data_IF_431090100166
#
_entry.id   IF_431090100166
#
_cell.length_a   1.000
_cell.length_b   1.000
_cell.length_c   1.000
_cell.angle_alpha   90.00
_cell.angle_beta   90.00
_cell.angle_gamma   90.00
#
_symmetry.space_group_name_H-M   'P 1'
#
loop_
_entity.id
_entity.type
_entity.pdbx_description
1 polymer ?
#
# COMPACT_ATOMS: atom_id res chain seq x y z
N UNK A 1 -18.71 0.71 -0.45
CA UNK A 1 -17.86 2.17 -0.85
C UNK A 1 -16.49 2.51 0.14
N UNK A 2 -16.06 1.36 0.57
CA UNK A 2 -14.57 1.70 1.22
C UNK A 2 -13.83 0.32 0.59
N UNK A 3 -14.20 -1.29 1.16
CA UNK A 3 -13.99 -1.71 0.21
C UNK A 3 -13.52 -2.27 -1.44
N UNK A 4 -14.13 -1.20 -2.31
CA UNK A 4 -14.04 -0.98 -3.79
C UNK A 4 -13.13 -0.50 -4.09
N UNK A 5 -12.49 0.80 -3.33
CA UNK A 5 -11.51 1.77 -3.27
C UNK A 5 -9.75 0.97 -2.61
N UNK A 6 -9.90 0.00 -1.70
CA UNK A 6 -9.06 -0.74 -1.86
C UNK A 6 -8.56 -2.11 -2.49
N UNK A 7 -9.77 -2.69 -3.12
CA UNK A 7 -9.95 -3.25 -4.58
C UNK A 7 -9.50 -2.77 -5.55
N UNK A 8 -10.00 -1.50 -5.78
CA UNK A 8 -9.55 -0.58 -6.92
C UNK A 8 -7.97 -0.10 -6.57
N UNK A 9 -7.34 0.10 -5.52
CA UNK A 9 -6.01 0.28 -5.15
C UNK A 9 -5.09 -1.28 -5.78
N UNK A 10 -5.82 -2.13 -4.85
CA UNK A 10 -4.73 -3.54 -5.38
C UNK A 10 -4.67 -4.00 -6.55
N UNK A 11 -5.73 -3.43 -7.69
CA UNK A 11 -6.07 -4.25 -8.55
C UNK A 11 -4.46 -3.33 -9.42
N UNK A 12 -4.02 -1.92 -9.11
CA UNK A 12 -3.29 -0.99 -9.68
C UNK A 12 -2.11 -1.57 -9.51
N UNK A 13 -1.82 -2.00 -8.09
CA UNK A 13 -0.35 -2.58 -7.27
C UNK A 13 -0.31 -3.97 -8.01
N UNK A 14 -1.17 -4.95 -9.06
CA UNK A 14 -0.62 -6.34 -9.10
C UNK A 14 -0.09 -5.98 -10.62
N UNK A 15 0.00 -4.58 -11.22
CA UNK A 15 0.65 -4.64 -12.63
C UNK A 15 2.50 -4.41 -12.20
N UNK A 16 3.07 -5.34 -13.51
CA UNK A 16 4.38 -5.56 -13.23
C UNK A 16 4.57 -3.72 -14.36
N UNK A 17 5.86 -3.00 -13.41
CA UNK A 17 6.19 -1.79 -14.07
C UNK A 17 6.49 -2.07 -15.40
N UNK A 18 6.96 -1.09 -16.76
CA UNK A 18 7.81 -0.84 -18.03
C UNK A 18 8.97 -0.57 -17.19
N UNK A 19 9.33 0.49 -16.17
CA UNK A 19 10.16 0.60 -15.58
C UNK A 19 10.57 0.03 -14.32
N UNK A 20 12.32 -0.51 -13.89
CA UNK A 20 12.56 -1.16 -13.23
C UNK A 20 13.36 -0.18 -12.09
N UNK A 21 13.00 0.38 -11.00
CA UNK A 21 13.94 1.02 -10.48
C UNK A 21 14.75 0.13 -9.51
N UNK A 22 15.58 0.92 -8.20
CA UNK A 22 15.88 -0.48 -7.55
C UNK A 22 16.13 -1.44 -7.53
N UNK A 23 16.81 -2.55 -6.97
CA UNK A 23 16.69 -4.39 -7.20
C UNK A 23 15.44 -4.40 -6.33
N UNK A 24 15.80 -3.82 -5.34
CA UNK A 24 14.57 -4.09 -4.11
C UNK A 24 12.90 -3.65 -4.64
N UNK A 25 12.87 -2.14 -5.24
CA UNK A 25 12.18 -2.37 -5.91
C UNK A 25 11.13 -3.01 -7.08
N UNK A 26 12.01 -3.78 -7.53
CA UNK A 26 12.10 -4.95 -8.71
C UNK A 26 11.39 -5.90 -8.13
N UNK A 27 12.06 -6.22 -6.64
CA UNK A 27 11.45 -7.38 -6.25
C UNK A 27 10.25 -7.38 -5.49
N UNK A 28 10.19 -6.11 -5.05
CA UNK A 28 8.71 -5.86 -4.95
C UNK A 28 7.39 -5.93 -5.48
N UNK A 29 8.01 -5.15 -7.01
CA UNK A 29 6.95 -5.20 -7.72
C UNK A 29 6.75 -6.71 -8.47
N UNK A 30 7.40 -7.29 -8.35
CA UNK A 30 7.44 -8.56 -9.19
C UNK A 30 6.42 -9.36 -8.11
N UNK A 31 6.56 -9.54 -7.08
CA UNK A 31 6.04 -10.15 -5.96
C UNK A 31 4.42 -9.84 -5.36
N UNK A 32 4.55 -8.48 -5.74
CA UNK A 32 2.61 -8.21 -5.76
C UNK A 32 1.95 -8.26 -7.45
N UNK A 33 2.97 -8.53 -8.63
CA UNK A 33 2.44 -9.16 -9.65
C UNK A 33 2.12 -10.77 -9.49
N UNK A 34 2.23 -11.30 -8.85
CA UNK A 34 2.52 -12.73 -8.70
C UNK A 34 0.82 -12.55 -8.41
N UNK A 35 0.32 -13.71 -9.23
CA UNK A 35 -1.02 -14.14 -9.25
C UNK A 35 -1.33 -14.72 -7.58
N UNK A 36 -0.08 -15.28 -7.34
CA UNK A 36 -0.95 -16.09 -5.89
C UNK A 36 -0.82 -15.40 -4.74
N UNK A 37 0.11 -14.17 -4.80
CA UNK A 37 -0.10 -13.22 -3.66
C UNK A 37 -0.87 -12.08 -3.45
N UNK A 38 -2.33 -11.79 -4.79
CA UNK A 38 -3.13 -11.21 -4.80
C UNK A 38 -4.30 -11.16 -3.52
N UNK A 39 -4.28 -11.92 -3.24
CA UNK A 39 -5.14 -12.37 -1.86
C UNK A 39 -4.30 -11.55 -0.68
N UNK A 40 -3.11 -11.51 -0.51
CA UNK A 40 -2.29 -11.30 0.82
C UNK A 40 -2.20 -9.67 0.40
N UNK A 41 -2.15 -9.25 -1.12
CA UNK A 41 -1.67 -7.62 -1.26
C UNK A 41 -3.25 -6.74 -1.14
N UNK A 42 -4.15 -7.67 -1.34
CA UNK A 42 -5.78 -7.07 -1.47
C UNK A 42 -5.63 -7.11 0.16
N UNK A 43 -5.72 -7.92 1.12
CA UNK A 43 -5.82 -7.60 2.43
C UNK A 43 -4.90 -7.02 3.04
N UNK A 44 -4.10 -6.71 2.78
CA UNK A 44 -2.85 -5.39 3.30
C UNK A 44 -3.20 -4.05 2.85
N UNK A 45 -3.65 -3.78 1.33
CA UNK A 45 -4.30 -2.42 0.90
C UNK A 45 -4.80 -1.87 1.66
N UNK A 46 -6.54 -3.17 1.97
CA UNK A 46 -7.54 -2.83 2.41
C UNK A 46 -7.38 -2.35 3.89
N UNK A 47 -6.62 -3.15 4.74
CA UNK A 47 -6.35 -2.36 6.09
C UNK A 47 -5.63 -1.31 5.87
N UNK A 48 -4.75 -0.96 5.31
CA UNK A 48 -4.19 0.18 5.38
C UNK A 48 -4.73 1.40 4.66
N UNK A 49 -5.86 1.24 3.73
CA UNK A 49 -6.31 2.43 3.28
C UNK A 49 -7.87 2.61 4.39
N UNK A 50 -8.48 1.95 4.63
CA UNK A 50 -9.42 1.18 5.49
C UNK A 50 -8.65 2.46 7.01
N UNK A 51 -7.25 2.23 7.30
CA UNK A 51 -7.15 2.82 8.23
C UNK A 51 -6.62 4.34 8.13
N UNK A 52 -6.33 4.96 6.96
CA UNK A 52 -5.81 6.45 6.52
C UNK A 52 -7.30 7.15 6.31
N UNK A 53 -8.00 6.63 5.90
CA UNK A 53 -9.81 6.75 5.74
C UNK A 53 -10.31 7.20 7.07
N UNK A 54 -9.92 6.45 7.87
CA UNK A 54 -10.31 6.81 9.44
C UNK A 54 -10.25 8.25 9.87
N UNK A 55 -8.78 8.15 9.55
CA UNK A 55 -8.03 9.49 10.16
C UNK A 55 -8.46 10.70 8.88
N UNK A 56 -9.07 11.95 10.13
CA UNK A 56 -9.48 12.83 9.46
C UNK A 56 -7.99 13.78 8.45
N UNK A 57 -6.91 13.44 9.00
CA UNK A 57 -5.74 13.51 7.94
C UNK A 57 -5.49 13.32 6.65
N UNK A 58 -6.22 12.04 6.49
CA UNK A 58 -6.09 10.43 5.81
C UNK A 58 -4.24 10.31 5.97
N UNK A 59 -4.31 9.78 7.55
CA UNK A 59 -3.05 9.93 7.54
C UNK A 59 -2.71 8.16 8.43
N UNK A 60 -1.81 7.52 8.07
CA UNK A 60 -1.20 5.97 8.20
C UNK A 60 -0.10 5.69 9.08
N UNK A 61 -0.36 5.16 10.08
CA UNK A 61 1.14 4.27 10.41
C UNK A 61 1.40 3.01 10.92
N UNK A 62 2.32 2.26 10.49
CA UNK A 62 2.36 0.12 10.95
C UNK A 62 1.70 0.58 12.58
N UNK A 63 2.15 1.37 13.35
CA UNK A 63 1.41 1.18 14.73
C UNK A 63 -0.07 0.85 14.74
N UNK A 64 -1.19 1.45 14.16
CA UNK A 64 -2.56 1.30 13.81
C UNK A 64 -2.98 0.19 12.87
N UNK A 65 -2.26 -0.22 11.82
CA UNK A 65 -2.65 -1.33 11.15
C UNK A 65 -2.18 -3.04 10.77
N UNK A 66 -0.69 -2.55 11.63
CA UNK A 66 -0.22 -3.79 11.35
C UNK A 66 -0.87 -4.98 12.61
N UNK A 67 -1.50 -4.69 13.12
CA UNK A 67 -2.50 -6.10 14.01
C UNK A 67 -3.90 -6.09 13.50
N UNK A 68 -4.06 -5.46 12.65
CA UNK A 68 -5.62 -5.48 11.67
C UNK A 68 -4.94 -6.39 10.68
N UNK A 69 -3.96 -6.87 10.38
CA UNK A 69 -3.65 -7.08 9.09
C UNK A 69 -3.52 -9.12 9.76
N UNK A 70 -4.64 -9.77 8.93
CA UNK A 70 -4.86 -10.90 9.11
C UNK A 70 -3.56 -11.64 9.28
N UNK A 71 -3.66 -12.97 9.83
CA UNK A 71 -2.26 -13.48 10.13
C UNK A 71 -1.88 -14.42 9.29
N UNK A 72 -2.50 -14.72 8.33
CA UNK A 72 -2.12 -15.39 7.00
C UNK A 72 -1.50 -14.68 6.23
N UNK A 73 -1.37 -13.73 5.93
CA UNK A 73 -0.62 -12.75 5.31
C UNK A 73 0.83 -13.18 6.07
N UNK A 74 1.84 -13.47 5.13
CA UNK A 74 3.31 -13.85 5.60
C UNK A 74 3.80 -12.22 5.84
N UNK A 75 4.38 -12.17 6.68
CA UNK A 75 5.21 -10.23 7.13
C UNK A 75 5.40 -9.87 6.01
N UNK A 76 6.40 -10.51 5.04
CA UNK A 76 7.50 -9.69 4.13
C UNK A 76 6.04 -9.57 3.27
N UNK A 77 5.14 -9.95 2.65
CA UNK A 77 3.52 -9.48 1.84
C UNK A 77 3.48 -8.01 2.57
N UNK A 78 3.67 -7.40 3.65
CA UNK A 78 3.24 -6.36 4.42
C UNK A 78 3.99 -4.88 3.91
N UNK A 79 5.45 -5.73 4.30
CA UNK A 79 6.62 -4.75 3.41
C UNK A 79 6.63 -4.51 2.38
N UNK A 80 6.56 -5.24 1.21
CA UNK A 80 6.42 -5.62 -0.17
C UNK A 80 5.15 -4.50 -0.59
N UNK A 81 4.26 -4.70 0.06
CA UNK A 81 2.69 -4.26 -0.31
C UNK A 81 2.72 -2.67 0.00
N UNK A 82 3.15 -2.22 1.10
CA UNK A 82 3.92 -0.88 1.39
C UNK A 82 4.46 0.04 0.98
N UNK A 83 5.85 -0.97 0.30
CA UNK A 83 6.57 -0.41 -0.87
C UNK A 83 6.17 0.29 -1.61
N UNK A 84 5.38 -0.85 -2.52
CA UNK A 84 4.63 -0.51 -3.80
C UNK A 84 3.67 0.52 -3.72
N UNK A 85 2.99 0.27 -3.08
CA UNK A 85 1.97 1.69 -2.52
C UNK A 85 3.16 2.97 -2.73
N UNK A 86 3.91 3.43 -1.65
CA UNK A 86 4.95 4.63 -1.97
C UNK A 86 5.84 4.91 -3.08
N UNK A 87 6.04 3.81 -3.96
CA UNK A 87 6.55 3.51 -5.22
C UNK A 87 5.54 4.36 -6.40
N UNK A 88 4.34 4.12 -5.86
CA UNK A 88 3.05 4.15 -7.06
C UNK A 88 2.57 5.74 -6.80
N UNK A 89 2.99 6.45 -5.57
CA UNK A 89 2.65 7.51 -5.16
C UNK A 89 1.30 7.62 -4.41
N UNK A 90 0.21 5.90 -3.74
CA UNK A 90 -0.68 5.98 -3.30
C UNK A 90 -0.48 5.89 -1.87
N UNK A 91 0.68 5.93 -1.40
CA UNK A 91 1.18 6.46 0.26
C UNK A 91 2.32 7.12 -0.21
N UNK A 92 2.49 8.70 0.37
CA UNK A 92 3.44 9.59 0.17
C UNK A 92 3.98 9.88 1.77
N UNK A 93 5.10 10.38 1.89
CA UNK A 93 5.89 10.50 3.13
C UNK A 93 5.56 12.07 3.55
N UNK A 94 5.09 11.90 4.92
CA UNK A 94 4.89 13.54 5.28
C UNK A 94 6.13 14.50 5.95
N UNK A 95 7.16 13.50 5.75
CA UNK A 95 7.96 14.04 6.63
C UNK A 95 8.08 14.06 8.06
N UNK A 96 6.89 13.64 8.83
CA UNK A 96 6.65 13.33 10.43
C UNK A 96 7.17 11.69 10.55
N UNK A 97 7.52 11.72 11.72
CA UNK A 97 7.43 10.22 12.67
C UNK A 97 6.90 10.12 13.48
N UNK A 98 6.97 8.56 14.34
CA UNK A 98 6.13 8.40 15.65
C UNK A 98 6.83 7.98 15.83
N UNK A 99 6.77 7.08 17.11
CA UNK A 99 7.74 6.02 17.89
C UNK A 99 6.80 4.89 17.21
N UNK A 100 7.44 3.59 17.02
CA UNK A 100 6.98 2.31 17.06
C UNK A 100 7.12 2.05 18.01
N UNK A 101 5.48 0.88 18.39
CA UNK A 101 4.82 -0.03 19.46
C UNK A 101 5.23 -1.39 19.23
N UNK A 102 6.06 -1.20 18.34
CA UNK A 102 6.16 -3.00 17.75
C UNK A 102 7.29 -3.59 18.91
N UNK A 103 7.10 -4.42 19.95
CA UNK A 103 7.50 -5.12 20.70
C UNK A 103 7.98 -6.60 20.25
N UNK A 104 7.09 -7.31 19.08
CA UNK A 104 7.19 -8.33 18.42
C UNK A 104 8.07 -8.48 17.53
N UNK A 105 8.54 -7.14 17.16
CA UNK A 105 9.62 -7.26 15.64
C UNK A 105 10.80 -6.09 16.77
N UNK A 106 11.17 -5.81 17.95
CA UNK A 106 12.51 -5.30 18.30
C UNK A 106 12.33 -4.18 17.91
N UNK A 107 11.41 -3.43 17.35
CA UNK A 107 11.19 -1.85 17.23
C UNK A 107 10.69 -1.26 18.02
N UNK A 108 10.49 -1.30 19.00
CA UNK A 108 9.71 -0.26 20.19
C UNK A 108 10.72 1.09 20.57
N UNK A 109 10.01 2.12 20.34
CA UNK A 109 10.84 3.38 20.10
C UNK A 109 11.54 3.37 19.11
N UNK A 110 12.22 3.15 17.87
CA UNK A 110 12.50 3.87 17.25
C UNK A 110 11.52 4.25 16.18
N UNK A 111 12.33 5.54 15.29
CA UNK A 111 11.45 6.02 14.55
C UNK A 111 10.61 5.00 13.46
N UNK A 112 9.52 5.76 13.07
CA UNK A 112 8.74 5.24 12.01
C UNK A 112 7.97 6.28 11.37
N UNK A 113 8.15 5.82 9.94
CA UNK A 113 7.33 7.42 9.24
C UNK A 113 6.05 7.12 8.95
N UNK A 114 5.56 8.52 8.86
CA UNK A 114 4.10 8.56 8.62
C UNK A 114 3.75 9.06 7.48
N UNK A 115 2.60 8.29 7.03
CA UNK A 115 2.05 8.20 5.59
C UNK A 115 0.83 9.31 5.10
N UNK A 116 0.48 10.09 4.23
CA UNK A 116 -0.58 10.40 4.16
C UNK A 116 -0.78 9.45 2.51
N UNK A 117 -2.26 9.43 2.83
CA UNK A 117 -2.79 8.62 1.47
C UNK A 117 -3.20 9.97 0.70
N UNK A 118 -2.63 9.41 -0.67
CA UNK A 118 -2.86 10.17 -2.06
C UNK A 118 -4.01 9.65 -3.02
N UNK A 119 -5.02 10.04 -2.81
CA UNK A 119 -6.09 9.87 -3.39
C UNK A 119 -6.29 10.09 -5.42
N UNK A 120 -5.11 11.15 -5.23
CA UNK A 120 -4.54 11.60 -6.57
C UNK A 120 -3.30 11.29 -7.10
N UNK A 121 -3.20 9.82 -6.51
CA UNK A 121 -2.00 9.12 -7.31
C UNK A 121 -2.22 8.85 -9.03
N UNK A 122 -1.20 9.17 -9.30
CA UNK A 122 -1.16 9.01 -11.06
C UNK A 122 -1.53 7.85 -10.93
N UNK A 123 -1.19 6.35 -10.73
CA UNK A 123 -1.70 5.21 -10.91
C UNK A 123 -3.07 4.84 -10.57
N UNK A 124 -3.63 5.87 -10.17
CA UNK A 124 -5.39 5.31 -9.60
C UNK A 124 -5.53 5.91 -10.55
N UNK A 125 -5.24 7.30 -11.28
CA UNK A 125 -5.72 8.32 -12.49
C UNK A 125 -5.38 7.58 -13.67
N UNK A 126 -4.43 6.78 -14.16
CA UNK A 126 -4.25 6.38 -15.61
C UNK A 126 -5.43 5.48 -15.98
N UNK A 127 -6.24 4.75 -15.12
CA UNK A 127 -7.55 3.96 -15.86
C UNK A 127 -8.54 4.13 -15.57
N UNK A 128 -8.57 5.46 -14.72
CA UNK A 128 -10.43 6.07 -15.00
C UNK A 128 -10.51 6.59 -16.36
N UNK A 129 -9.29 7.32 -17.39
CA UNK A 129 -9.41 7.68 -18.42
C UNK A 129 -9.39 6.70 -19.07
N UNK A 130 -9.12 5.52 -19.12
CA UNK A 130 -8.84 4.42 -19.54
C UNK A 130 -10.62 3.39 -19.63
N UNK A 131 -11.33 3.70 -18.76
CA UNK A 131 -12.54 3.24 -18.25
C UNK A 131 -13.78 3.70 -19.14
N UNK A 132 -13.17 5.06 -19.19
CA UNK A 132 -14.10 6.47 -19.82
C UNK A 132 -14.03 6.25 -21.37
N UNK A 133 -12.91 5.97 -22.29
CA UNK A 133 -12.77 5.48 -23.47
C UNK A 133 -13.65 4.41 -23.87
N UNK A 134 -14.70 4.74 -25.05
CA UNK A 134 -15.61 3.45 -25.10
C UNK A 134 -14.70 2.83 -26.52
N UNK A 135 -14.52 1.41 -26.37
CA UNK A 135 -14.10 0.54 -27.47
C UNK A 135 -14.31 1.17 -28.89
N UNK A 136 -13.29 2.00 -28.92
CA UNK A 136 -13.90 2.33 -30.88
C UNK A 136 -13.90 0.88 -31.94
#
# INVERSE_FOLDING_TARGET
MLGDLAAEIASHLIGLPLDYGTTVEQIAALLVAEPRNRAAVCAVVAVVVDDALADPFRETTSNRWRTRIPAWVAPQMIGVTVRRMLTLDVLVHTGRYVRSTDKHGRNTGKLMALYALNLAAPALLQTRTTAEQPAA
#
